data_IF_129316028334
#
_entry.id   IF_129316028334
#
_cell.length_a   1.000
_cell.length_b   1.000
_cell.length_c   1.000
_cell.angle_alpha   90.00
_cell.angle_beta   90.00
_cell.angle_gamma   90.00
#
_symmetry.space_group_name_H-M   'P 1'
#
loop_
_entity.id
_entity.type
_entity.pdbx_description
1 polymer ?
#
# COMPACT_ATOMS: atom_id res chain seq x y z
N UNK A 1 -15.10 -32.07 -0.60
CA UNK A 1 -15.02 -31.01 -0.47
C UNK A 1 -13.97 -29.93 -0.49
N UNK A 2 -14.08 -29.20 -1.64
CA UNK A 2 -12.81 -28.25 -1.74
C UNK A 2 -12.56 -27.41 -0.18
N UNK A 3 -11.40 -27.13 0.06
CA UNK A 3 -11.37 -25.92 1.03
C UNK A 3 -11.77 -24.48 0.44
N UNK A 4 -12.24 -23.54 0.53
CA UNK A 4 -12.19 -22.51 0.70
C UNK A 4 -10.75 -21.59 1.11
N UNK A 5 -10.15 -21.10 -0.15
CA UNK A 5 -8.78 -20.62 0.45
C UNK A 5 -9.14 -19.65 0.13
N UNK A 6 -8.92 -18.18 0.50
CA UNK A 6 -9.23 -17.11 0.27
C UNK A 6 -7.96 -16.69 0.14
N UNK A 7 -8.45 -16.69 -2.06
CA UNK A 7 -6.93 -16.35 -2.61
C UNK A 7 -7.15 -14.92 -3.47
N UNK A 8 -8.48 -14.50 -2.26
CA UNK A 8 -8.29 -12.85 -2.73
C UNK A 8 -7.16 -12.02 -2.31
N UNK A 9 -6.93 -10.82 -3.43
CA UNK A 9 -6.08 -10.16 -3.05
C UNK A 9 -6.17 -8.86 -3.06
N UNK A 10 -5.52 -7.86 -2.52
CA UNK A 10 -5.65 -6.54 -1.97
C UNK A 10 -4.44 -5.43 -2.87
N UNK A 11 -4.92 -4.75 -4.09
CA UNK A 11 -3.70 -4.65 -4.79
C UNK A 11 -3.39 -2.85 -3.74
N UNK A 12 -2.32 -2.22 -3.50
CA UNK A 12 -1.64 -1.49 -3.36
C UNK A 12 -0.76 -0.68 -4.01
N UNK A 13 -0.32 0.16 -3.42
CA UNK A 13 0.84 1.61 -3.89
C UNK A 13 0.75 2.50 -3.27
N UNK A 14 2.56 2.32 -2.45
CA UNK A 14 2.70 3.33 -1.83
C UNK A 14 3.67 4.49 -2.87
N UNK A 15 3.39 5.79 -2.49
CA UNK A 15 3.91 6.98 -3.37
C UNK A 15 3.71 7.92 -2.13
N UNK A 16 4.54 8.89 -3.43
CA UNK A 16 4.78 10.46 -2.77
C UNK A 16 3.94 11.18 -3.41
N UNK A 17 2.98 11.97 -2.97
CA UNK A 17 2.27 12.81 -3.36
C UNK A 17 3.36 14.19 -4.27
N UNK A 18 2.66 14.06 -5.49
CA UNK A 18 3.04 15.22 -6.47
C UNK A 18 2.93 16.67 -5.86
N UNK A 19 1.67 16.50 -4.76
CA UNK A 19 1.51 17.49 -4.00
C UNK A 19 2.58 18.57 -3.38
N UNK A 20 2.28 19.70 -3.03
CA UNK A 20 3.43 20.38 -2.47
C UNK A 20 4.11 19.85 -1.28
N UNK A 21 3.38 19.36 -0.19
CA UNK A 21 3.94 18.54 0.58
C UNK A 21 4.65 17.82 0.32
N UNK A 22 4.49 16.58 -0.58
CA UNK A 22 5.57 15.81 -0.69
C UNK A 22 5.39 14.43 0.14
N UNK A 23 3.63 14.57 0.49
CA UNK A 23 3.70 13.33 1.81
C UNK A 23 3.87 12.08 0.97
N UNK A 24 4.22 10.91 1.46
CA UNK A 24 4.13 9.41 1.49
C UNK A 24 2.63 8.70 2.00
N UNK A 25 1.44 8.46 0.94
CA UNK A 25 0.83 8.15 1.44
C UNK A 25 0.46 6.43 0.65
N UNK A 26 -0.58 5.75 0.90
CA UNK A 26 -0.63 4.59 0.06
C UNK A 26 -2.03 4.50 -0.06
N UNK A 27 -2.68 3.86 -1.54
CA UNK A 27 -3.55 3.45 -1.93
C UNK A 27 -4.03 2.07 -1.83
N UNK A 28 -5.06 1.60 -1.96
CA UNK A 28 -5.27 0.29 -1.75
C UNK A 28 -6.70 0.07 -2.82
N UNK A 29 -6.49 -0.04 -3.89
CA UNK A 29 -7.00 -0.47 -5.35
C UNK A 29 -8.45 -0.60 -4.53
N UNK A 30 -8.62 -2.11 -4.69
CA UNK A 30 -9.93 -2.54 -4.14
C UNK A 30 -10.84 -2.77 -2.95
N UNK A 31 -10.35 -1.71 -2.25
CA UNK A 31 -11.23 -1.34 -1.11
C UNK A 31 -12.00 -0.01 -1.01
N UNK A 32 -11.37 1.03 -1.45
CA UNK A 32 -12.05 2.38 -2.15
C UNK A 32 -13.38 2.54 -2.56
N UNK A 33 -14.40 3.31 -1.89
CA UNK A 33 -15.27 3.29 -2.89
C UNK A 33 -15.05 4.11 -4.53
N UNK A 34 -15.75 4.28 -5.55
CA UNK A 34 -15.40 4.69 -6.84
C UNK A 34 -15.18 5.68 -6.86
N UNK A 35 -15.69 6.57 -5.89
CA UNK A 35 -15.47 8.34 -5.78
C UNK A 35 -13.94 8.58 -4.90
N UNK A 36 -13.58 7.90 -4.27
CA UNK A 36 -12.28 8.15 -3.41
C UNK A 36 -11.13 7.45 -3.92
N UNK A 37 -11.67 6.08 -4.73
CA UNK A 37 -10.62 5.62 -5.25
C UNK A 37 -10.31 6.02 -6.77
N UNK A 38 -10.95 6.84 -7.69
CA UNK A 38 -10.72 7.72 -8.63
C UNK A 38 -9.90 8.80 -8.40
N UNK A 39 -10.08 9.93 -7.00
CA UNK A 39 -8.93 10.79 -6.59
C UNK A 39 -7.63 9.86 -6.08
N UNK A 40 -7.62 8.87 -5.51
CA UNK A 40 -6.52 8.65 -4.56
C UNK A 40 -5.59 7.86 -5.85
N UNK A 41 -6.33 6.79 -6.71
CA UNK A 41 -5.21 6.65 -8.44
C UNK A 41 -4.73 8.06 -9.03
N UNK A 42 -5.70 8.65 -9.42
CA UNK A 42 -5.25 9.90 -10.02
C UNK A 42 -3.97 10.74 -9.14
N UNK A 43 -4.29 10.84 -8.18
CA UNK A 43 -2.69 11.39 -6.88
C UNK A 43 -1.93 10.02 -7.10
N UNK A 44 -1.78 8.97 -6.84
CA UNK A 44 -0.84 7.88 -6.92
C UNK A 44 -0.25 8.28 -8.53
N UNK A 45 -0.78 8.49 -9.70
CA UNK A 45 -0.29 8.39 -10.87
C UNK A 45 0.70 9.50 -11.17
N UNK A 46 0.07 10.71 -10.45
CA UNK A 46 0.47 11.72 -10.73
C UNK A 46 2.20 12.05 -9.75
N UNK A 47 2.04 11.50 -8.50
CA UNK A 47 3.24 11.00 -7.69
C UNK A 47 4.08 10.23 -8.25
N UNK A 48 5.10 10.17 -7.16
CA UNK A 48 6.35 9.54 -7.41
C UNK A 48 6.49 7.59 -6.64
N UNK A 49 6.31 6.89 -7.66
CA UNK A 49 6.39 5.68 -7.27
C UNK A 49 7.09 4.88 -5.93
N UNK A 50 6.73 4.67 -4.84
CA UNK A 50 7.83 4.43 -3.97
C UNK A 50 8.36 2.40 -3.89
N UNK A 51 6.44 1.43 -4.23
CA UNK A 51 6.24 0.31 -3.72
C UNK A 51 4.66 0.04 -3.92
N UNK A 52 4.90 -1.05 -4.83
CA UNK A 52 3.47 -1.70 -4.86
C UNK A 52 3.54 -3.45 -4.92
N UNK A 53 2.15 -3.71 -4.88
CA UNK A 53 2.12 -5.29 -4.87
C UNK A 53 0.72 -5.54 -4.33
N UNK A 54 0.71 -6.81 -3.94
CA UNK A 54 -0.74 -7.20 -3.70
C UNK A 54 -0.68 -8.19 -2.34
N UNK A 55 -1.50 -7.43 -1.37
CA UNK A 55 -1.33 -8.33 -0.23
C UNK A 55 -2.43 -9.52 -0.48
N UNK A 56 -2.51 -10.42 0.62
CA UNK A 56 -3.13 -11.20 1.24
C UNK A 56 -4.67 -10.64 1.88
N UNK A 57 -5.79 -10.94 1.08
CA UNK A 57 -6.64 -9.81 1.38
C UNK A 57 -7.20 -10.31 2.94
N UNK A 58 -7.53 -11.85 3.68
CA UNK A 58 -7.14 -11.96 5.12
C UNK A 58 -6.17 -11.37 5.74
N UNK A 59 -5.46 -10.91 5.18
CA UNK A 59 -4.30 -10.57 6.40
C UNK A 59 -4.12 -9.09 6.58
N UNK A 60 -5.11 -8.66 5.61
CA UNK A 60 -4.69 -7.30 4.82
C UNK A 60 -5.04 -6.09 6.60
N UNK A 61 -5.76 -6.34 7.11
CA UNK A 61 -6.10 -5.42 8.02
C UNK A 61 -4.25 -5.52 9.43
N UNK A 62 -3.39 -6.80 9.60
CA UNK A 62 -2.26 -6.58 9.86
C UNK A 62 -1.46 -5.50 9.11
N UNK A 63 -1.55 -6.07 7.32
CA UNK A 63 -0.40 -5.41 6.52
C UNK A 63 -1.15 -3.96 6.94
N UNK A 64 -1.96 -3.76 6.63
CA UNK A 64 -2.13 -2.50 6.73
C UNK A 64 -1.56 -1.38 8.13
N UNK A 65 -1.59 -2.12 9.09
CA UNK A 65 -0.48 -1.78 10.21
C UNK A 65 0.79 -1.54 9.95
N UNK A 66 1.86 -2.75 9.38
CA UNK A 66 2.66 -2.27 8.79
C UNK A 66 3.08 -1.21 7.53
N UNK A 67 1.86 -1.20 6.68
CA UNK A 67 2.48 -0.55 6.06
C UNK A 67 2.34 1.49 6.17
N UNK A 68 0.92 1.21 7.31
CA UNK A 68 1.11 2.77 8.00
C UNK A 68 1.82 2.66 8.76
N UNK A 69 2.97 1.79 9.69
CA UNK A 69 4.41 2.08 10.16
C UNK A 69 5.35 2.68 9.20
N UNK A 70 5.70 1.65 8.21
CA UNK A 70 6.34 2.41 7.38
C UNK A 70 5.97 3.47 7.19
N UNK A 71 4.81 4.01 6.26
CA UNK A 71 4.69 5.43 5.93
C UNK A 71 4.52 6.58 7.15
N UNK A 72 4.71 6.01 8.38
CA UNK A 72 5.32 7.06 9.35
C UNK A 72 6.40 7.23 9.13
N UNK A 73 7.62 6.09 8.74
CA UNK A 73 9.09 6.19 8.54
C UNK A 73 9.26 7.19 7.99
N UNK A 74 8.73 6.98 6.35
CA UNK A 74 8.95 7.64 5.51
C UNK A 74 8.78 8.88 5.59
N UNK A 75 7.34 9.50 6.63
CA UNK A 75 7.37 10.91 6.53
C UNK A 75 7.87 11.53 7.81
N UNK A 76 8.93 10.50 8.43
CA UNK A 76 9.98 11.40 9.22
C UNK A 76 11.12 11.33 8.24
N UNK A 77 11.40 11.22 6.99
CA UNK A 77 12.65 11.79 6.55
C UNK A 77 13.28 10.12 6.77
N UNK A 78 13.01 9.27 7.41
CA UNK A 78 13.58 7.76 7.60
C UNK A 78 14.14 7.41 5.66
N UNK A 79 15.33 6.80 5.74
CA UNK A 79 15.53 6.37 4.56
C UNK A 79 15.01 4.38 4.40
N UNK A 80 14.05 4.40 4.01
CA UNK A 80 13.31 3.37 3.84
C UNK A 80 13.37 2.66 2.22
N UNK A 81 14.40 1.68 1.98
CA UNK A 81 14.14 1.05 0.63
C UNK A 81 12.93 0.23 0.15
N UNK A 82 12.99 0.21 -0.78
CA UNK A 82 12.21 -1.23 -1.55
C UNK A 82 12.61 -2.64 -0.54
N UNK A 83 13.50 -2.77 -0.48
CA UNK A 83 14.25 -3.87 -0.26
C UNK A 83 13.69 -4.06 1.10
N UNK A 84 13.67 -3.21 2.14
CA UNK A 84 13.04 -3.17 3.83
C UNK A 84 11.55 -3.38 3.44
N UNK A 85 10.92 -2.49 3.01
CA UNK A 85 9.35 -2.62 2.72
C UNK A 85 9.10 -3.86 2.25
N UNK A 86 9.73 -4.79 1.26
CA UNK A 86 9.20 -6.01 0.63
C UNK A 86 9.57 -6.83 2.21
N UNK A 87 10.67 -6.91 2.54
CA UNK A 87 10.52 -7.66 3.93
C UNK A 87 10.08 -7.71 4.73
N UNK A 88 9.75 -6.18 5.55
CA UNK A 88 8.38 -5.97 6.37
C UNK A 88 6.68 -6.65 5.77
N UNK A 89 6.83 -6.22 4.94
CA UNK A 89 5.62 -7.20 4.16
C UNK A 89 5.38 -8.34 3.86
N UNK A 90 6.58 -8.92 3.64
CA UNK A 90 6.55 -10.46 3.44
C UNK A 90 5.84 -11.36 3.88
N UNK A 91 5.12 -11.64 5.03
CA UNK A 91 4.38 -12.51 5.36
C UNK A 91 3.33 -12.25 5.04
N UNK A 92 2.67 -10.69 4.49
CA UNK A 92 1.45 -10.51 3.95
C UNK A 92 1.25 -10.49 2.63
N UNK A 93 2.31 -10.44 1.57
CA UNK A 93 2.46 -10.23 0.45
C UNK A 93 1.76 -11.46 -0.48
N UNK A 94 1.16 -11.18 -1.64
CA UNK A 94 0.55 -12.87 -2.37
C UNK A 94 1.64 -13.00 -3.25
#
# INVERSE_FOLDING_TARGET
MPLMTDTKKVMFEIYREASYSGRYKVVYFTELGEHDKETEIQEAMRGEHVFDGFLLHRERNQAKQIVDEILERLNRGEDVDQTTIEQNLQPYLA
#
